data_IF_817947769895
#
_entry.id   IF_817947769895
#
_cell.length_a   1.000
_cell.length_b   1.000
_cell.length_c   1.000
_cell.angle_alpha   90.00
_cell.angle_beta   90.00
_cell.angle_gamma   90.00
#
_symmetry.space_group_name_H-M   'P 1'
#
loop_
_entity.id
_entity.type
_entity.pdbx_description
1 polymer ?
#
# COMPACT_ATOMS: atom_id res chain seq x y z
N UNK A 1 13.30 -83.32 -20.03
CA UNK A 1 12.35 -82.64 -20.52
C UNK A 1 11.83 -81.40 -19.44
N UNK A 2 12.93 -80.63 -19.23
CA UNK A 2 11.99 -79.56 -18.62
C UNK A 2 11.97 -77.89 -19.09
N UNK A 3 10.67 -78.00 -18.88
CA UNK A 3 9.99 -76.22 -20.06
C UNK A 3 9.87 -75.60 -18.49
N UNK A 4 11.32 -74.74 -19.41
CA UNK A 4 11.28 -73.18 -18.13
C UNK A 4 10.20 -72.56 -18.53
N UNK A 5 9.33 -72.34 -17.56
CA UNK A 5 7.89 -71.05 -17.57
C UNK A 5 9.05 -69.40 -17.28
N UNK A 6 8.84 -69.11 -18.40
CA UNK A 6 9.29 -67.40 -18.60
C UNK A 6 7.96 -66.51 -17.46
N UNK A 7 8.14 -66.16 -16.64
CA UNK A 7 7.50 -65.18 -15.80
C UNK A 7 7.19 -63.67 -16.31
N UNK A 8 6.58 -63.07 -17.28
CA UNK A 8 6.61 -61.51 -17.68
C UNK A 8 6.41 -60.57 -16.04
N UNK A 9 7.86 -59.98 -15.67
CA UNK A 9 7.84 -59.23 -14.86
C UNK A 9 6.72 -57.31 -15.54
N UNK A 10 6.19 -57.77 -14.78
CA UNK A 10 5.07 -56.04 -14.82
C UNK A 10 6.13 -55.30 -14.17
N UNK A 11 6.40 -54.14 -15.03
CA UNK A 11 7.33 -52.97 -14.09
C UNK A 11 6.02 -52.27 -14.46
N UNK A 12 5.43 -51.64 -13.53
CA UNK A 12 4.13 -50.99 -12.98
C UNK A 12 5.35 -49.65 -12.39
N UNK A 13 5.15 -48.11 -13.95
CA UNK A 13 5.74 -47.45 -13.71
C UNK A 13 4.70 -46.17 -12.41
N UNK A 14 4.93 -45.94 -11.16
CA UNK A 14 4.41 -45.31 -10.88
C UNK A 14 4.73 -43.59 -11.47
N UNK A 15 3.72 -43.61 -12.04
CA UNK A 15 3.93 -41.65 -12.58
C UNK A 15 3.36 -41.07 -11.33
N UNK A 16 4.41 -40.61 -10.43
CA UNK A 16 3.78 -39.64 -9.84
C UNK A 16 3.79 -38.30 -10.08
N UNK A 17 2.58 -37.63 -10.09
CA UNK A 17 2.32 -36.38 -10.78
C UNK A 17 2.37 -35.62 -9.16
N UNK A 18 3.34 -34.79 -9.44
CA UNK A 18 3.35 -33.35 -8.64
C UNK A 18 2.62 -33.06 -8.59
N UNK A 19 1.18 -32.36 -8.23
CA UNK A 19 0.75 -31.33 -7.97
C UNK A 19 1.04 -30.18 -7.47
N UNK A 20 1.22 -29.38 -8.33
CA UNK A 20 2.30 -27.84 -8.21
C UNK A 20 0.76 -26.90 -6.91
N UNK A 21 0.99 -26.76 -6.10
CA UNK A 21 0.67 -25.82 -5.19
C UNK A 21 -0.02 -25.02 -6.40
N UNK A 22 -0.97 -24.03 -6.29
CA UNK A 22 -1.45 -23.11 -7.15
C UNK A 22 -1.58 -21.47 -6.11
N UNK A 23 -0.33 -21.06 -6.11
CA UNK A 23 0.30 -19.76 -5.52
C UNK A 23 -1.14 -18.90 -5.83
N UNK A 24 -1.95 -18.77 -5.04
CA UNK A 24 -3.23 -17.94 -5.38
C UNK A 24 -2.39 -16.83 -5.00
N UNK A 25 -2.54 -15.40 -6.11
CA UNK A 25 -1.52 -14.31 -5.75
C UNK A 25 -2.35 -13.76 -4.36
N UNK A 26 -1.80 -13.13 -3.70
CA UNK A 26 -2.00 -12.13 -2.19
C UNK A 26 -2.67 -10.62 -2.98
N UNK A 27 -4.11 -10.76 -3.44
CA UNK A 27 -4.33 -9.81 -3.53
C UNK A 27 -4.24 -8.50 -2.71
N UNK A 28 -3.56 -7.63 -2.85
CA UNK A 28 -2.96 -6.41 -2.09
C UNK A 28 -4.36 -5.93 -1.84
N UNK A 29 -4.57 -5.80 -0.55
CA UNK A 29 -5.91 -4.26 -0.12
C UNK A 29 -5.51 -3.44 -0.42
N UNK A 30 -6.70 -2.67 -1.33
CA UNK A 30 -6.79 -1.56 -1.97
C UNK A 30 -5.98 -0.17 -0.94
N UNK A 31 -5.14 0.79 -0.73
CA UNK A 31 -5.07 2.00 -0.36
C UNK A 31 -6.12 2.03 0.71
N UNK A 32 -5.63 2.61 1.71
CA UNK A 32 -7.12 3.13 2.87
C UNK A 32 -7.66 4.85 2.47
N UNK A 33 -7.39 5.29 1.47
CA UNK A 33 -7.39 6.29 0.35
C UNK A 33 -7.83 6.49 -1.05
N UNK A 34 -8.14 4.48 -1.16
CA UNK A 34 -8.28 4.70 -2.69
C UNK A 34 -9.70 5.20 -3.37
N UNK A 35 -10.70 5.84 -2.27
CA UNK A 35 -11.93 6.30 -2.72
C UNK A 35 -11.50 7.97 -2.72
N UNK A 36 -10.65 8.21 -2.00
CA UNK A 36 -10.10 9.97 -2.24
C UNK A 36 -9.85 10.46 -3.15
N UNK A 37 -10.75 11.53 -3.63
CA UNK A 37 -10.40 12.25 -4.43
C UNK A 37 -8.89 13.82 -4.30
N UNK A 38 -8.00 13.19 -4.85
CA UNK A 38 -7.09 14.30 -4.84
C UNK A 38 -7.32 15.28 -5.18
N UNK A 39 -8.16 16.13 -6.00
CA UNK A 39 -8.55 17.70 -6.42
C UNK A 39 -9.50 17.82 -5.54
N UNK A 40 -10.49 17.53 -4.66
CA UNK A 40 -10.49 18.05 -3.63
C UNK A 40 -9.84 18.17 -2.42
N UNK A 41 -8.61 17.46 -1.91
CA UNK A 41 -7.43 16.94 -1.46
C UNK A 41 -6.75 18.14 -1.23
N UNK A 42 -6.45 18.94 -2.51
CA UNK A 42 -5.23 19.78 -2.66
C UNK A 42 -5.84 20.92 -1.20
N UNK A 43 -7.18 21.23 -2.18
CA UNK A 43 -7.50 22.87 -1.39
C UNK A 43 -7.34 22.81 0.12
N UNK A 44 -7.97 21.99 0.79
CA UNK A 44 -7.83 20.89 1.80
C UNK A 44 -6.48 21.29 2.96
N UNK A 45 -5.35 20.73 2.44
CA UNK A 45 -3.99 20.55 2.49
C UNK A 45 -3.30 22.41 2.57
N UNK A 46 -4.26 22.76 1.64
CA UNK A 46 -3.29 24.23 1.52
C UNK A 46 -3.82 25.26 2.37
N UNK A 47 -5.14 24.58 2.73
CA UNK A 47 -5.64 26.02 4.02
C UNK A 47 -5.39 25.22 5.42
N UNK A 48 -4.62 24.41 5.70
CA UNK A 48 -4.16 23.73 7.07
C UNK A 48 -3.05 23.37 7.54
N UNK A 49 -2.73 22.66 6.50
CA UNK A 49 -1.47 21.72 6.47
C UNK A 49 -0.22 22.78 6.02
N UNK A 50 -0.07 23.47 4.82
CA UNK A 50 1.02 24.28 4.59
C UNK A 50 1.28 25.19 5.61
N UNK A 51 0.77 26.25 6.03
CA UNK A 51 1.47 27.08 7.13
C UNK A 51 2.16 26.17 7.90
N UNK A 52 1.79 25.39 9.29
CA UNK A 52 2.42 24.43 9.63
C UNK A 52 3.99 24.52 8.94
N UNK A 53 3.65 23.32 8.04
CA UNK A 53 4.98 22.72 7.80
C UNK A 53 5.76 24.15 7.12
N UNK A 54 5.05 24.97 6.41
CA UNK A 54 6.38 26.34 6.68
C UNK A 54 7.15 26.45 7.46
N UNK A 55 5.95 26.80 8.68
CA UNK A 55 7.26 27.20 9.64
C UNK A 55 8.40 26.22 10.12
N UNK A 56 7.90 24.92 10.22
CA UNK A 56 8.90 23.74 11.02
C UNK A 56 9.78 23.80 9.83
N UNK A 57 10.12 24.22 8.68
CA UNK A 57 10.72 23.73 7.77
C UNK A 57 11.41 24.89 6.61
N UNK A 58 11.48 26.13 7.56
CA UNK A 58 12.49 27.24 7.10
C UNK A 58 11.65 28.02 5.94
N UNK A 59 10.27 27.89 5.58
CA UNK A 59 9.20 28.76 4.70
C UNK A 59 8.99 27.75 3.52
N UNK A 60 9.69 26.40 3.45
CA UNK A 60 9.25 25.32 2.69
C UNK A 60 8.35 24.10 3.26
N UNK A 61 7.10 24.28 3.12
CA UNK A 61 6.32 23.40 3.62
C UNK A 61 6.24 21.85 3.02
N UNK A 62 6.78 21.89 1.63
CA UNK A 62 6.78 20.50 0.68
C UNK A 62 8.17 19.70 1.49
N UNK A 63 8.73 20.47 1.78
CA UNK A 63 10.38 19.91 2.38
C UNK A 63 10.07 18.31 3.43
N UNK A 64 9.10 18.61 4.02
CA UNK A 64 8.57 17.21 4.69
C UNK A 64 8.59 15.69 4.08
N UNK A 65 8.13 16.53 2.76
CA UNK A 65 7.60 14.90 2.03
C UNK A 65 9.07 14.47 1.64
N UNK A 66 9.52 15.26 1.20
CA UNK A 66 11.25 14.69 0.34
C UNK A 66 12.30 14.49 1.61
N UNK A 67 12.07 14.83 2.55
CA UNK A 67 13.56 14.46 3.57
C UNK A 67 13.72 12.85 3.47
N UNK A 68 15.16 12.15 3.55
CA UNK A 68 15.41 11.20 3.33
C UNK A 68 14.91 10.06 4.83
N UNK A 69 14.83 10.80 5.79
CA UNK A 69 14.76 10.13 7.33
C UNK A 69 12.41 10.44 7.18
N UNK A 70 12.59 10.70 6.22
CA UNK A 70 10.15 10.99 6.58
C UNK A 70 9.72 9.39 7.03
N UNK A 71 9.20 9.81 8.04
CA UNK A 71 8.57 8.50 9.04
C UNK A 71 7.04 8.18 8.21
N UNK A 72 6.60 8.61 6.59
CA UNK A 72 5.33 8.09 6.34
C UNK A 72 6.16 6.98 4.87
N UNK A 73 5.88 5.72 5.04
CA UNK A 73 6.54 4.76 3.98
C UNK A 73 5.57 3.70 3.20
N UNK A 74 4.37 3.76 4.04
CA UNK A 74 2.85 2.91 3.65
C UNK A 74 1.95 3.84 2.93
N UNK A 75 0.55 3.22 2.42
CA UNK A 75 -0.30 4.26 2.21
C UNK A 75 -1.09 4.16 3.66
N UNK A 76 -1.05 3.24 4.61
CA UNK A 76 -1.58 3.07 5.90
C UNK A 76 -1.13 3.91 6.94
N UNK A 77 0.32 4.49 6.65
CA UNK A 77 1.26 5.54 7.39
C UNK A 77 0.69 7.08 6.94
N UNK A 78 0.70 6.76 5.98
CA UNK A 78 -0.22 8.36 5.34
C UNK A 78 -1.19 8.24 6.15
N UNK A 79 -2.04 7.54 5.75
CA UNK A 79 -3.59 8.27 6.16
C UNK A 79 -3.68 8.11 7.98
N UNK A 80 -2.75 7.51 8.39
CA UNK A 80 -2.45 7.56 9.87
C UNK A 80 -2.11 8.83 10.43
N UNK A 81 -0.95 9.62 9.79
CA UNK A 81 -0.22 10.88 9.54
C UNK A 81 -1.52 12.13 9.24
N UNK A 82 -2.13 11.59 8.46
CA UNK A 82 -3.13 12.55 7.70
C UNK A 82 -3.92 12.64 9.31
N UNK A 83 -4.90 11.95 10.03
CA UNK A 83 -5.69 11.86 10.92
C UNK A 83 -5.39 12.38 12.40
N UNK A 84 -3.63 12.24 12.32
CA UNK A 84 -2.81 12.74 13.43
C UNK A 84 -3.07 14.02 13.70
N UNK A 85 -2.43 14.64 12.25
CA UNK A 85 -2.52 16.11 12.10
C UNK A 85 -3.95 16.39 12.24
N UNK A 86 -4.62 16.21 11.92
CA UNK A 86 -6.28 16.75 11.67
C UNK A 86 -6.76 16.67 13.03
N UNK A 87 -5.99 15.49 13.86
CA UNK A 87 -6.65 15.50 15.71
C UNK A 87 -5.86 16.87 16.65
N UNK A 88 -4.63 16.62 15.88
CA UNK A 88 -3.79 17.80 16.57
C UNK A 88 -3.88 19.26 16.81
N UNK A 89 -4.17 19.86 15.18
CA UNK A 89 -4.45 20.92 14.46
C UNK A 89 -5.65 21.38 14.95
N UNK A 90 -6.72 19.88 14.99
CA UNK A 90 -8.20 20.27 15.53
C UNK A 90 -8.73 21.42 14.25
N UNK A 91 -8.51 20.76 13.31
CA UNK A 91 -9.28 21.05 12.02
C UNK A 91 -10.82 20.69 11.54
N UNK A 92 -11.10 19.57 12.20
CA UNK A 92 -12.27 19.36 12.09
C UNK A 92 -12.86 18.43 10.87
N UNK A 93 -11.80 17.57 10.50
CA UNK A 93 -12.31 17.22 8.98
C UNK A 93 -13.17 15.96 8.88
N UNK A 94 -13.58 15.98 8.33
CA UNK A 94 -14.48 14.21 8.50
C UNK A 94 -13.28 13.17 7.59
N UNK A 95 -13.69 11.75 7.59
CA UNK A 95 -12.95 10.68 7.71
C UNK A 95 -12.61 10.79 5.75
N UNK A 96 -13.97 11.30 5.07
CA UNK A 96 -13.64 11.11 4.03
C UNK A 96 -12.79 12.63 2.91
N UNK A 97 -12.54 13.55 4.01
CA UNK A 97 -11.71 15.09 3.63
C UNK A 97 -10.55 14.45 3.61
N UNK A 98 -10.21 13.47 5.01
CA UNK A 98 -8.96 12.80 5.35
C UNK A 98 -8.90 12.41 4.46
N UNK A 99 -9.01 11.23 3.59
CA UNK A 99 -8.87 9.92 1.93
C UNK A 99 -8.88 11.50 1.20
N UNK A 100 -9.39 12.43 1.34
CA UNK A 100 -8.76 13.37 -0.06
C UNK A 100 -7.59 14.26 0.34
N UNK A 101 -7.51 14.43 1.13
CA UNK A 101 -5.77 14.93 1.46
C UNK A 101 -4.97 13.83 1.34
N UNK A 102 -5.24 12.77 1.61
CA UNK A 102 -4.12 11.43 1.58
C UNK A 102 -3.69 11.02 -0.20
N UNK A 103 -4.95 11.18 -0.77
CA UNK A 103 -4.93 10.98 -2.38
C UNK A 103 -4.21 12.21 -2.77
N UNK A 104 -4.60 13.15 -2.51
CA UNK A 104 -3.79 14.63 -2.62
C UNK A 104 -1.87 13.86 -2.78
N UNK A 105 -1.75 13.77 -1.55
CA UNK A 105 -0.43 13.98 -1.10
C UNK A 105 0.40 12.81 -1.40
N UNK A 106 -0.43 11.57 -2.00
CA UNK A 106 0.03 10.38 -2.67
C UNK A 106 0.28 10.36 -3.80
N UNK A 107 -0.62 11.04 -4.71
CA UNK A 107 -0.38 11.56 -6.40
C UNK A 107 0.76 12.63 -6.10
N UNK A 108 0.95 13.64 -5.53
CA UNK A 108 2.15 14.58 -4.77
C UNK A 108 3.52 14.15 -4.73
N UNK A 109 3.30 13.50 -3.99
CA UNK A 109 4.97 13.06 -3.17
C UNK A 109 5.09 12.06 -3.23
N UNK A 110 4.44 10.99 -2.27
CA UNK A 110 4.80 9.37 -1.94
C UNK A 110 4.77 8.83 -3.29
N UNK A 111 3.60 8.67 -4.24
CA UNK A 111 3.39 7.64 -4.95
C UNK A 111 3.44 6.09 -4.89
N UNK A 112 2.50 5.86 -3.84
CA UNK A 112 2.20 4.64 -3.37
C UNK A 112 1.66 3.87 -4.02
N UNK A 113 1.69 2.60 -4.46
CA UNK A 113 0.52 1.66 -5.53
C UNK A 113 -0.40 1.10 -4.64
#
# INVERSE_FOLDING_TARGET
>A
MSILRLLPVVLAVCTLTAAIPSQAAVAMAPAPFANGNSELGKPLNDKTCVDCHARRFGGDANRIYFRGERRVRTPAQLMAQVSYCNAELGTGYFPDEEEHIAAYLNKQYYRFE
#
